data_IF_766132286358
#
_entry.id   IF_766132286358
#
_cell.length_a   1.000
_cell.length_b   1.000
_cell.length_c   1.000
_cell.angle_alpha   90.00
_cell.angle_beta   90.00
_cell.angle_gamma   90.00
#
_symmetry.space_group_name_H-M   'P 1'
#
loop_
_entity.id
_entity.type
_entity.pdbx_description
1 polymer ?
#
# COMPACT_ATOMS: atom_id res chain seq x y z
N UNK A 1 -26.26 9.54 1.31
CA UNK A 1 -27.07 8.85 2.15
C UNK A 1 -26.93 7.46 2.43
N UNK A 2 -26.65 6.90 3.52
CA UNK A 2 -26.54 5.61 3.85
C UNK A 2 -28.02 4.90 4.81
N UNK A 3 -28.09 4.38 4.53
CA UNK A 3 -29.19 3.21 5.58
C UNK A 3 -28.64 2.12 6.26
N UNK A 4 -29.04 2.21 7.57
CA UNK A 4 -28.89 1.08 8.45
C UNK A 4 -29.82 -0.07 8.37
N UNK A 5 -29.62 -1.21 8.97
CA UNK A 5 -30.45 -2.22 9.25
C UNK A 5 -32.04 -1.97 9.67
N UNK A 6 -32.02 -0.76 10.26
CA UNK A 6 -33.04 -0.64 11.24
C UNK A 6 -34.04 0.61 10.46
N UNK A 7 -33.55 1.13 9.05
CA UNK A 7 -34.15 1.54 7.95
C UNK A 7 -34.02 3.45 8.52
N UNK A 8 -32.92 3.40 9.49
CA UNK A 8 -32.63 4.95 9.74
C UNK A 8 -32.03 5.56 8.52
N UNK A 9 -31.74 6.86 8.46
CA UNK A 9 -30.98 7.38 7.05
C UNK A 9 -30.40 8.38 7.72
N UNK A 10 -28.67 8.04 7.31
CA UNK A 10 -27.43 9.17 7.74
C UNK A 10 -26.84 9.92 6.72
N UNK A 11 -26.44 11.02 6.81
CA UNK A 11 -25.60 11.43 5.75
C UNK A 11 -24.64 11.07 6.17
N UNK A 12 -23.44 10.70 5.08
CA UNK A 12 -22.32 10.16 5.00
C UNK A 12 -21.24 11.36 4.98
N UNK A 13 -20.61 11.69 6.06
CA UNK A 13 -20.04 12.95 5.96
C UNK A 13 -18.13 12.32 6.25
N UNK A 14 -18.62 10.45 6.21
CA UNK A 14 -16.96 10.63 6.27
C UNK A 14 -16.04 10.29 4.79
N UNK A 15 -14.90 9.31 4.52
CA UNK A 15 -13.91 9.28 3.51
C UNK A 15 -14.67 8.34 2.46
N UNK A 16 -16.03 7.45 2.70
CA UNK A 16 -16.92 7.11 1.81
C UNK A 16 -16.24 5.48 0.95
N UNK A 17 -15.74 4.43 1.85
CA UNK A 17 -15.14 3.94 1.83
C UNK A 17 -13.44 4.02 1.90
N UNK A 18 -12.73 5.04 2.23
CA UNK A 18 -11.57 5.38 2.72
C UNK A 18 -11.40 5.41 0.99
N UNK A 19 -11.92 6.53 0.26
CA UNK A 19 -11.78 7.35 -0.72
C UNK A 19 -11.82 6.06 -2.18
N UNK A 20 -12.60 5.23 -2.09
CA UNK A 20 -13.09 4.43 -2.95
C UNK A 20 -14.35 4.70 -3.98
N UNK A 21 -15.26 5.59 -3.22
CA UNK A 21 -16.72 6.25 -3.77
C UNK A 21 -16.62 7.38 -3.95
N UNK A 22 -15.26 7.78 -4.71
CA UNK A 22 -15.48 9.28 -5.25
C UNK A 22 -16.36 9.93 -6.13
N UNK A 23 -17.47 9.05 -6.82
CA UNK A 23 -18.48 9.03 -7.64
C UNK A 23 -19.57 8.82 -6.66
N UNK A 24 -19.78 8.51 -5.12
CA UNK A 24 -20.52 8.08 -4.36
C UNK A 24 -21.39 7.08 -4.16
N UNK A 25 -22.12 6.47 -4.01
CA UNK A 25 -22.63 4.84 -3.57
C UNK A 25 -23.62 4.47 -4.57
N UNK A 26 -23.79 5.34 -5.95
CA UNK A 26 -24.75 4.76 -6.84
C UNK A 26 -23.92 5.70 -8.00
N UNK A 27 -23.39 5.30 -8.85
CA UNK A 27 -23.67 5.94 -10.23
C UNK A 27 -23.97 5.51 -11.45
N UNK A 28 -24.87 5.71 -12.16
CA UNK A 28 -25.76 5.31 -12.86
C UNK A 28 -24.89 4.84 -14.44
N UNK A 29 -23.74 5.26 -14.82
CA UNK A 29 -23.11 5.01 -15.78
C UNK A 29 -21.67 3.86 -15.26
N UNK A 30 -21.62 3.86 -13.93
CA UNK A 30 -20.48 2.52 -13.21
C UNK A 30 -21.78 1.60 -13.39
N UNK A 31 -22.60 1.79 -12.58
CA UNK A 31 -23.81 0.31 -12.45
C UNK A 31 -24.23 -0.25 -13.49
N UNK A 32 -24.45 0.76 -14.50
CA UNK A 32 -24.91 0.14 -16.11
C UNK A 32 -23.45 -0.62 -16.91
N UNK A 33 -22.54 -0.26 -16.67
CA UNK A 33 -21.54 -0.59 -17.39
C UNK A 33 -21.41 -2.26 -16.66
N UNK A 34 -21.51 -2.36 -15.35
CA UNK A 34 -21.31 -3.09 -14.46
C UNK A 34 -22.13 -4.09 -14.66
N UNK A 35 -23.61 -3.99 -14.59
CA UNK A 35 -25.05 -4.64 -15.20
C UNK A 35 -24.51 -5.36 -16.57
N UNK A 36 -24.07 -4.20 -17.46
CA UNK A 36 -23.60 -5.47 -19.05
C UNK A 36 -22.91 -6.90 -18.81
N UNK A 37 -21.43 -5.91 -18.04
CA UNK A 37 -20.51 -6.84 -18.11
C UNK A 37 -21.09 -8.16 -17.30
N UNK A 38 -21.91 -8.16 -16.47
CA UNK A 38 -22.61 -9.60 -15.39
C UNK A 38 -23.30 -9.86 -16.41
N UNK A 39 -24.25 -9.68 -17.26
CA UNK A 39 -24.51 -10.31 -18.27
C UNK A 39 -24.36 -11.48 -19.16
N UNK A 40 -23.04 -10.82 -19.39
CA UNK A 40 -21.85 -11.64 -20.10
C UNK A 40 -21.29 -12.80 -19.92
N UNK A 41 -21.09 -12.28 -18.06
CA UNK A 41 -20.40 -13.17 -17.72
C UNK A 41 -19.20 -12.66 -16.92
N UNK A 42 -19.17 -12.72 -15.98
CA UNK A 42 -17.93 -12.32 -14.81
C UNK A 42 -17.20 -12.75 -14.28
N UNK A 43 -17.42 -13.92 -14.88
CA UNK A 43 -16.26 -14.98 -13.75
C UNK A 43 -15.54 -16.03 -14.76
N UNK A 44 -14.14 -16.54 -15.60
CA UNK A 44 -14.15 -17.04 -16.34
C UNK A 44 -12.19 -17.37 -15.52
N UNK A 45 -11.46 -18.34 -16.25
CA UNK A 45 -10.42 -19.37 -16.13
C UNK A 45 -9.71 -18.40 -16.56
N UNK A 46 -10.08 -17.92 -18.01
CA UNK A 46 -9.21 -16.76 -18.54
C UNK A 46 -9.26 -14.86 -18.49
N UNK A 47 -8.37 -14.41 -18.56
CA UNK A 47 -8.10 -13.04 -18.32
C UNK A 47 -9.14 -12.29 -18.85
N UNK A 48 -10.50 -11.45 -18.20
CA UNK A 48 -11.13 -10.50 -18.77
C UNK A 48 -10.63 -9.35 -19.82
N UNK A 49 -11.34 -9.27 -20.58
CA UNK A 49 -11.14 -7.97 -21.46
C UNK A 49 -10.77 -6.22 -20.82
N UNK A 50 -12.18 -6.73 -19.72
CA UNK A 50 -11.74 -5.51 -18.22
C UNK A 50 -10.65 -5.11 -17.47
N UNK A 51 -10.05 -6.33 -17.60
CA UNK A 51 -8.61 -6.02 -16.87
C UNK A 51 -7.19 -5.67 -17.85
N UNK A 52 -7.53 -6.35 -19.08
CA UNK A 52 -6.61 -5.57 -20.11
C UNK A 52 -6.40 -4.11 -20.64
N UNK A 53 -8.10 -3.40 -20.76
CA UNK A 53 -8.22 -2.54 -20.81
C UNK A 53 -7.51 -1.39 -19.86
N UNK A 54 -8.29 -2.04 -18.68
CA UNK A 54 -7.62 -1.19 -17.07
C UNK A 54 -6.26 -1.42 -17.18
N UNK A 55 -5.62 -2.16 -17.60
CA UNK A 55 -3.78 -2.21 -17.35
C UNK A 55 -3.12 -1.28 -18.61
N UNK A 56 -3.71 -1.46 -19.89
CA UNK A 56 -3.45 -0.36 -20.93
C UNK A 56 -3.52 0.79 -20.17
N UNK A 57 -4.83 1.38 -19.86
CA UNK A 57 -5.00 2.69 -19.25
C UNK A 57 -4.21 3.22 -18.48
N UNK A 58 -4.21 2.22 -17.32
CA UNK A 58 -2.84 2.66 -16.29
C UNK A 58 -1.54 3.61 -16.60
N UNK A 59 -0.63 2.22 -17.43
CA UNK A 59 -0.19 2.66 -18.48
C UNK A 59 -0.02 3.91 -19.29
N UNK A 60 -1.02 3.96 -19.70
CA UNK A 60 -0.71 5.53 -20.48
C UNK A 60 -0.96 6.81 -19.57
N UNK A 61 -1.50 6.32 -18.65
CA UNK A 61 -1.90 7.76 -17.65
C UNK A 61 -0.32 7.75 -16.38
N UNK A 62 0.55 6.68 -16.36
CA UNK A 62 1.38 6.67 -15.55
C UNK A 62 2.61 6.05 -17.12
N UNK A 63 3.24 6.63 -17.86
CA UNK A 63 4.02 6.03 -18.66
C UNK A 63 5.46 5.73 -18.25
N UNK A 64 5.72 5.86 -16.87
CA UNK A 64 6.97 4.98 -16.13
C UNK A 64 6.61 4.03 -15.67
N UNK A 65 5.60 3.51 -15.99
CA UNK A 65 4.88 1.84 -15.06
C UNK A 65 5.07 1.12 -17.39
N UNK A 66 5.67 -0.19 -16.82
CA UNK A 66 5.75 -0.96 -17.76
C UNK A 66 4.27 -2.12 -18.16
N UNK A 67 4.31 -2.73 -16.41
CA UNK A 67 3.18 -3.67 -16.54
C UNK A 67 2.17 -3.66 -15.25
N UNK A 68 1.24 -4.05 -15.09
CA UNK A 68 0.45 -3.79 -14.06
C UNK A 68 -0.24 -5.07 -13.61
N UNK A 69 -0.29 -5.28 -12.02
CA UNK A 69 -0.48 -6.46 -11.42
C UNK A 69 -1.18 -5.87 -10.83
N UNK A 70 -3.17 -6.81 -10.44
CA UNK A 70 -3.95 -6.09 -9.76
C UNK A 70 -4.47 -7.58 -8.77
N UNK A 71 -4.70 -6.99 -7.93
CA UNK A 71 -5.16 -7.15 -6.30
C UNK A 71 -6.65 -6.67 -5.90
N UNK A 72 -6.95 -7.44 -4.57
CA UNK A 72 -8.49 -7.12 -4.10
C UNK A 72 -8.76 -6.46 -3.33
N UNK A 73 -7.40 -6.06 -2.31
CA UNK A 73 -7.40 -5.53 -1.45
C UNK A 73 -6.15 -4.56 -1.15
N UNK A 74 -6.09 -3.63 -0.62
CA UNK A 74 -4.99 -2.54 -0.50
C UNK A 74 -3.01 -3.54 0.18
N UNK A 75 -3.63 -4.21 1.11
CA UNK A 75 -3.15 -5.39 1.77
C UNK A 75 -2.52 -5.92 1.14
N UNK A 76 -2.91 -7.04 0.36
CA UNK A 76 -2.65 -8.01 -0.94
C UNK A 76 -1.59 -7.32 -2.06
N UNK A 77 -2.19 -6.27 -2.03
CA UNK A 77 -1.37 -5.29 -3.46
C UNK A 77 -0.03 -5.09 -2.51
N UNK A 78 0.34 -4.57 -1.09
CA UNK A 78 1.26 -4.65 -0.72
C UNK A 78 2.34 -5.83 -0.54
N UNK A 79 1.38 -6.70 -0.64
CA UNK A 79 2.28 -7.66 -0.08
C UNK A 79 2.83 -7.87 -1.50
N UNK A 80 2.17 -8.64 -2.32
CA UNK A 80 2.78 -8.98 -3.97
C UNK A 80 4.12 -7.96 -4.38
N UNK A 81 3.51 -6.77 -4.10
CA UNK A 81 5.11 -5.69 -3.81
C UNK A 81 5.73 -5.59 -3.37
N UNK A 82 5.93 -6.07 -2.42
CA UNK A 82 7.06 -6.30 -1.03
C UNK A 82 7.31 -7.61 -1.68
N UNK A 83 7.10 -8.57 -2.13
CA UNK A 83 7.43 -9.99 -2.67
C UNK A 83 8.26 -9.92 -4.15
N UNK A 84 7.73 -9.03 -4.92
CA UNK A 84 8.45 -8.44 -6.10
C UNK A 84 9.75 -7.85 -5.79
N UNK A 85 9.57 -6.76 -4.61
CA UNK A 85 10.83 -5.90 -4.63
C UNK A 85 12.31 -6.71 -4.12
N UNK A 86 11.26 -7.61 -3.09
CA UNK A 86 12.42 -8.41 -2.29
C UNK A 86 12.99 -9.75 -3.51
N UNK A 87 12.13 -10.03 -3.99
CA UNK A 87 12.84 -11.08 -5.68
C UNK A 87 13.59 -10.21 -6.37
N UNK A 88 13.31 -9.11 -6.82
CA UNK A 88 14.46 -8.00 -7.42
C UNK A 88 15.77 -7.52 -6.93
N UNK A 89 15.85 -7.30 -5.96
CA UNK A 89 17.09 -7.03 -5.18
C UNK A 89 18.01 -8.14 -4.11
N UNK A 90 17.10 -9.27 -4.25
CA UNK A 90 17.27 -10.63 -3.35
C UNK A 90 17.95 -10.16 -1.98
N UNK A 91 16.98 -8.95 -1.15
CA UNK A 91 17.45 -8.81 -0.18
C UNK A 91 15.90 -8.74 0.68
N UNK A 92 16.16 -9.34 2.12
CA UNK A 92 14.49 -9.29 2.42
C UNK A 92 14.24 -8.33 3.38
N UNK A 93 15.49 -7.22 3.97
CA UNK A 93 14.59 -6.14 4.97
C UNK A 93 14.16 -5.13 3.93
N UNK A 94 13.11 -4.09 4.86
CA UNK A 94 12.60 -3.55 4.59
C UNK A 94 12.20 -1.98 5.06
N UNK A 95 11.99 -0.90 5.13
CA UNK A 95 12.36 0.27 5.06
C UNK A 95 10.59 0.95 5.02
N UNK A 96 10.05 0.71 6.26
CA UNK A 96 8.79 1.25 5.79
C UNK A 96 8.42 2.77 6.31
N UNK A 97 7.16 3.69 5.94
CA UNK A 97 6.68 4.91 6.16
C UNK A 97 5.47 4.97 5.74
N UNK A 98 4.84 4.77 6.57
CA UNK A 98 2.97 4.76 6.88
C UNK A 98 2.43 3.27 6.44
N UNK A 99 0.97 3.55 6.57
CA UNK A 99 0.21 2.09 6.73
C UNK A 99 -0.04 1.25 5.31
N UNK A 100 0.43 0.44 5.69
CA UNK A 100 0.64 -0.62 4.14
C UNK A 100 -0.15 -1.65 4.53
N UNK A 101 -1.26 -1.57 5.51
CA UNK A 101 -2.44 -2.83 5.74
C UNK A 101 -1.64 -4.07 7.39
N UNK A 102 -2.84 -4.76 7.10
CA UNK A 102 -2.85 -5.58 8.24
C UNK A 102 -1.48 -7.40 8.13
N UNK A 103 -0.90 -7.27 7.05
CA UNK A 103 -0.13 -9.14 6.95
C UNK A 103 0.77 -8.89 7.66
N UNK A 104 1.23 -9.87 7.71
CA UNK A 104 2.19 -10.57 8.98
C UNK A 104 3.32 -9.51 8.24
N UNK A 105 3.89 -9.61 7.35
CA UNK A 105 5.04 -8.87 6.86
C UNK A 105 5.00 -7.75 7.55
N UNK A 106 4.01 -7.12 7.56
CA UNK A 106 4.14 -5.23 7.76
C UNK A 106 3.86 -5.43 9.68
N UNK A 107 3.22 -6.03 10.46
CA UNK A 107 3.25 -6.17 11.56
C UNK A 107 4.42 -6.50 12.30
N UNK A 108 5.14 -7.57 11.37
CA UNK A 108 6.65 -7.60 11.98
C UNK A 108 7.39 -6.73 12.30
N UNK A 109 7.36 -5.49 11.94
CA UNK A 109 7.73 -4.54 12.42
C UNK A 109 7.44 -4.17 14.05
N UNK A 110 6.39 -4.75 14.88
CA UNK A 110 5.88 -4.80 15.89
C UNK A 110 7.07 -5.83 16.94
N UNK A 111 7.00 -6.79 16.63
CA UNK A 111 8.36 -7.93 16.88
C UNK A 111 9.49 -7.23 17.63
N UNK A 112 9.62 -5.72 16.55
CA UNK A 112 11.46 -5.35 17.15
C UNK A 112 11.28 -4.55 18.41
N UNK A 113 10.09 -4.30 19.23
CA UNK A 113 9.95 -3.45 20.11
C UNK A 113 11.04 -2.94 20.86
N UNK A 114 11.10 -1.72 19.94
CA UNK A 114 12.00 -0.51 20.76
C UNK A 114 11.03 0.90 20.45
N UNK A 115 11.05 1.51 21.44
CA UNK A 115 9.68 2.81 21.72
C UNK A 115 10.55 3.48 20.21
N UNK A 116 11.49 3.44 19.76
CA UNK A 116 12.22 3.96 17.96
C UNK A 116 11.31 3.51 17.11
N UNK A 117 10.66 2.19 16.96
CA UNK A 117 10.41 1.15 16.08
C UNK A 117 9.47 0.41 16.18
N UNK A 118 8.67 0.97 15.98
CA UNK A 118 7.12 0.55 16.09
C UNK A 118 5.89 1.20 15.24
N UNK A 119 5.17 0.62 14.78
CA UNK A 119 3.65 0.86 14.40
C UNK A 119 3.34 2.47 14.69
N UNK A 120 3.82 2.92 16.15
CA UNK A 120 2.77 3.85 17.03
C UNK A 120 2.50 5.04 16.52
N UNK A 121 3.56 4.82 15.71
CA UNK A 121 3.52 6.70 14.60
C UNK A 121 2.64 6.69 13.54
N UNK A 122 1.86 5.55 13.20
CA UNK A 122 1.86 5.16 12.02
C UNK A 122 -0.17 5.07 12.38
N UNK A 123 -0.68 4.93 11.45
CA UNK A 123 -1.93 5.72 11.39
C UNK A 123 -2.83 5.05 12.43
N UNK A 124 -2.74 3.32 12.56
CA UNK A 124 -3.49 2.10 13.53
C UNK A 124 -2.46 2.15 14.60
N UNK A 125 -2.46 2.74 15.50
CA UNK A 125 -2.07 2.33 16.76
C UNK A 125 -2.05 1.07 17.81
N UNK A 126 -1.34 0.30 18.12
CA UNK A 126 -1.85 -1.25 18.76
C UNK A 126 -2.30 -2.20 18.42
N UNK A 127 -1.69 -2.60 16.51
CA UNK A 127 -2.00 -3.62 16.17
C UNK A 127 -1.45 -4.32 16.60
N UNK A 128 -2.25 -5.58 17.27
CA UNK A 128 -2.00 -6.70 17.82
C UNK A 128 -0.85 -7.94 17.03
N UNK A 129 0.32 -8.24 17.60
CA UNK A 129 1.10 -9.18 17.05
C UNK A 129 0.69 -10.60 17.11
N UNK A 130 0.02 -10.94 17.90
CA UNK A 130 -0.52 -12.40 18.13
C UNK A 130 -0.62 -13.22 16.76
N UNK A 131 0.00 -13.88 16.53
CA UNK A 131 -0.11 -14.74 15.02
C UNK A 131 1.09 -14.55 14.11
N UNK A 132 1.64 -13.38 14.27
CA UNK A 132 2.90 -12.68 13.60
C UNK A 132 4.05 -13.97 13.28
N UNK A 133 4.37 -14.50 12.97
CA UNK A 133 5.95 -15.47 13.02
C UNK A 133 6.88 -14.56 13.37
N UNK A 134 7.14 -15.20 14.38
CA UNK A 134 8.89 -14.96 14.93
C UNK A 134 9.87 -14.33 14.47
N UNK A 135 9.72 -15.75 13.21
CA UNK A 135 10.99 -15.55 12.43
C UNK A 135 11.16 -13.91 11.38
N UNK A 136 9.87 -13.74 11.59
CA UNK A 136 9.92 -12.13 10.98
C UNK A 136 10.53 -11.06 11.53
N UNK A 137 10.76 -11.27 12.62
CA UNK A 137 12.00 -10.07 13.64
C UNK A 137 13.02 -9.64 13.07
N UNK A 138 13.35 -8.46 12.60
CA UNK A 138 14.37 -7.83 12.32
C UNK A 138 14.38 -7.93 10.81
N UNK A 139 12.97 -8.06 9.87
CA UNK A 139 13.10 -8.26 8.63
C UNK A 139 11.99 -6.56 8.21
N UNK A 140 11.43 -6.05 8.65
CA UNK A 140 10.88 -4.74 8.84
C UNK A 140 11.14 -3.17 9.81
N UNK A 141 11.78 -2.55 9.40
CA UNK A 141 11.78 -1.37 10.03
C UNK A 141 11.20 0.02 9.72
N UNK A 142 10.40 0.45 10.54
CA UNK A 142 9.93 1.77 10.38
C UNK A 142 10.39 3.22 10.72
N UNK A 143 10.21 3.80 9.93
CA UNK A 143 10.48 5.47 9.92
C UNK A 143 9.63 6.38 9.65
N UNK A 144 9.60 8.00 10.03
CA UNK A 144 9.21 8.70 10.12
C UNK A 144 9.13 9.61 8.97
N UNK A 145 7.87 9.50 8.12
CA UNK A 145 7.60 10.91 6.97
C UNK A 145 8.20 11.97 7.44
N UNK A 146 9.65 12.46 6.73
CA UNK A 146 10.70 13.51 6.77
C UNK A 146 11.85 13.37 7.96
N UNK A 147 11.76 12.53 8.11
CA UNK A 147 13.14 11.46 9.00
C UNK A 147 14.12 10.70 8.31
N UNK A 148 14.78 11.49 7.66
CA UNK A 148 15.81 10.92 6.51
C UNK A 148 16.65 10.58 7.13
N UNK A 149 17.57 11.01 8.38
CA UNK A 149 18.15 10.60 9.46
C UNK A 149 18.10 9.27 9.66
N UNK A 150 17.08 8.82 10.09
CA UNK A 150 16.78 7.84 10.96
C UNK A 150 16.69 6.10 9.07
N UNK A 151 16.20 7.02 7.90
CA UNK A 151 15.83 6.23 7.32
C UNK A 151 17.42 5.83 6.75
N UNK A 152 18.69 6.89 6.13
CA UNK A 152 20.01 7.11 6.56
C UNK A 152 20.69 5.41 6.46
N UNK A 153 20.49 5.90 8.22
CA UNK A 153 21.17 5.07 8.96
C UNK A 153 20.34 3.63 8.91
N UNK A 154 19.41 3.38 8.81
CA UNK A 154 18.59 2.14 8.34
C UNK A 154 19.74 0.80 7.50
N UNK A 155 19.36 2.06 6.34
CA UNK A 155 20.01 1.67 4.92
C UNK A 155 21.39 1.53 5.06
N UNK A 156 21.92 1.52 6.06
CA UNK A 156 23.44 1.73 6.39
C UNK A 156 23.78 0.96 7.23
N UNK A 157 22.82 0.03 8.11
CA UNK A 157 23.23 -0.69 8.90
C UNK A 157 22.06 -2.12 8.96
N UNK A 158 20.80 -2.19 8.23
CA UNK A 158 19.92 -3.20 8.04
C UNK A 158 19.93 -3.74 6.63
N UNK A 159 21.00 -3.78 5.82
CA UNK A 159 20.86 -4.23 4.43
C UNK A 159 19.44 -3.87 4.02
N UNK A 160 19.22 -3.26 3.82
CA UNK A 160 17.48 -2.55 3.37
C UNK A 160 17.36 -2.68 2.04
N UNK A 161 16.76 -3.82 1.34
CA UNK A 161 16.51 -3.72 0.00
C UNK A 161 15.46 -3.20 -0.65
N UNK A 162 14.10 -2.91 0.06
CA UNK A 162 13.47 -2.30 -0.12
C UNK A 162 12.90 -1.12 0.53
N UNK A 163 12.51 0.15 0.07
CA UNK A 163 11.54 1.33 1.35
C UNK A 163 10.18 1.22 0.48
N UNK A 164 9.51 0.74 1.42
CA UNK A 164 7.90 0.85 0.73
C UNK A 164 7.44 2.50 1.66
N UNK A 165 6.78 3.38 1.30
CA UNK A 165 6.33 4.46 1.65
C UNK A 165 5.03 4.87 1.18
N UNK A 166 4.51 6.28 1.49
CA UNK A 166 3.20 6.70 0.78
C UNK A 166 3.92 8.34 0.75
N UNK A 167 3.71 9.06 -0.41
CA UNK A 167 4.30 9.71 -1.10
C UNK A 167 3.55 11.13 -0.22
N UNK A 168 2.31 11.08 0.28
CA UNK A 168 2.03 11.93 1.08
C UNK A 168 0.67 11.46 1.62
N UNK A 169 0.35 11.57 2.81
CA UNK A 169 -1.26 11.06 3.53
C UNK A 169 -2.26 12.36 4.41
N UNK A 170 -1.45 13.26 5.05
CA UNK A 170 -2.37 14.55 5.95
C UNK A 170 -1.40 15.67 6.18
N UNK A 171 0.04 15.76 5.14
CA UNK A 171 0.47 17.08 4.71
C UNK A 171 1.03 16.78 3.33
N UNK A 172 1.47 17.64 2.87
CA UNK A 172 2.02 18.39 1.74
C UNK A 172 3.04 17.36 1.30
N UNK A 173 3.21 17.23 -0.19
CA UNK A 173 4.50 16.35 -0.27
C UNK A 173 5.69 16.94 -0.02
N UNK A 174 6.59 17.20 0.65
CA UNK A 174 7.69 17.18 1.10
C UNK A 174 9.21 16.89 -0.42
N UNK A 175 9.14 17.92 -1.26
CA UNK A 175 9.70 17.40 -2.42
C UNK A 175 11.20 17.09 -2.47
N UNK A 176 11.86 18.21 -1.53
CA UNK A 176 13.32 17.81 -0.95
C UNK A 176 13.34 16.82 -0.73
N UNK A 177 12.61 15.84 0.39
CA UNK A 177 12.91 14.55 1.00
C UNK A 177 12.85 13.76 0.46
N UNK A 178 11.62 13.35 -0.61
CA UNK A 178 11.51 12.74 -1.56
C UNK A 178 12.49 12.57 -2.84
N UNK A 179 13.12 13.61 -2.85
CA UNK A 179 14.20 13.20 -3.99
C UNK A 179 15.89 12.70 -3.06
N UNK A 180 15.91 13.01 -2.21
CA UNK A 180 16.94 12.27 -0.74
C UNK A 180 16.38 11.04 -1.35
N UNK A 181 15.57 10.84 -0.57
CA UNK A 181 14.72 9.32 -1.03
C UNK A 181 14.99 8.22 -1.74
N UNK A 182 14.84 9.14 -2.97
CA UNK A 182 15.28 8.45 -4.15
C UNK A 182 16.33 8.27 -4.59
N UNK A 183 17.25 9.36 -4.11
CA UNK A 183 18.09 8.90 -4.82
C UNK A 183 19.57 8.31 -3.81
N UNK A 184 18.81 8.29 -2.38
CA UNK A 184 19.85 7.04 -1.31
C UNK A 184 18.87 5.75 -1.99
N UNK A 185 17.99 5.09 -2.67
CA UNK A 185 17.56 3.88 -2.72
C UNK A 185 18.13 3.79 -4.25
N UNK A 186 18.29 4.65 -5.43
CA UNK A 186 19.43 4.60 -6.63
C UNK A 186 21.09 4.06 -5.75
N UNK A 187 21.69 5.01 -5.08
CA UNK A 187 22.79 4.86 -5.30
C UNK A 187 23.04 3.23 -4.24
N UNK A 188 22.13 2.43 -3.52
CA UNK A 188 22.04 1.26 -2.70
C UNK A 188 21.62 0.57 -3.05
N UNK A 189 20.94 0.14 -4.76
CA UNK A 189 20.40 -0.92 -5.16
C UNK A 189 19.34 -1.49 -4.16
N UNK A 190 18.33 -0.10 -4.07
CA UNK A 190 17.24 -0.89 -3.00
C UNK A 190 15.82 -0.09 -4.14
N UNK A 191 15.27 -1.03 -3.90
CA UNK A 191 13.68 -0.85 -5.04
C UNK A 191 12.45 0.08 -3.74
N UNK A 192 12.39 1.43 -4.38
CA UNK A 192 11.71 1.90 -3.53
C UNK A 192 9.90 2.26 -4.74
#
# INVERSE_FOLDING_TARGET
IITDLDNNKFKDLSTMGVGTNVLGYGNNLVDNAVKKVIKNGNLSTLNCKEEVLLAEKLIEIHPWFQMVKFARTGGEANSIAIRIARAAVGKDNIAICGYHGWHDWYLSTNLNYTKKNNLNAHLMKDLNIKGVPKKLKDTVFSFHYGDYKTLENLVNHKKIGVIKMEVCRNTEPNISFLKKVRKLASRNNIVL
#
